data_IF_114760246508
#
_entry.id   IF_114760246508
#
_cell.length_a   1.000
_cell.length_b   1.000
_cell.length_c   1.000
_cell.angle_alpha   90.00
_cell.angle_beta   90.00
_cell.angle_gamma   90.00
#
_symmetry.space_group_name_H-M   'P 1'
#
loop_
_entity.id
_entity.type
_entity.pdbx_description
1 polymer ?
#
# COMPACT_ATOMS: atom_id res chain seq x y z
N UNK A 1 -18.43 22.71 2.87
CA UNK A 1 -18.67 21.33 2.12
C UNK A 1 -18.58 20.02 3.47
N UNK A 2 -19.85 19.24 3.71
CA UNK A 2 -19.72 18.53 4.35
C UNK A 2 -19.34 17.34 3.39
N UNK A 3 -18.17 16.20 3.84
CA UNK A 3 -17.96 15.20 4.30
C UNK A 3 -18.31 13.94 4.99
N UNK A 4 -19.30 13.16 4.26
CA UNK A 4 -19.80 11.81 5.44
C UNK A 4 -18.59 10.76 5.26
N UNK A 5 -17.47 10.51 5.56
CA UNK A 5 -16.45 9.40 5.38
C UNK A 5 -16.80 8.16 6.56
N UNK A 6 -17.69 6.83 6.37
CA UNK A 6 -17.95 6.06 7.27
C UNK A 6 -18.99 6.56 8.93
N UNK A 7 -19.46 7.34 8.29
CA UNK A 7 -20.25 8.34 9.45
C UNK A 7 -19.86 9.18 10.21
N UNK A 8 -18.57 9.31 9.67
CA UNK A 8 -17.93 10.86 10.55
C UNK A 8 -18.12 12.19 9.62
N UNK A 9 -18.78 12.65 10.65
CA UNK A 9 -19.22 14.42 9.51
C UNK A 9 -17.49 15.00 9.52
N UNK A 10 -17.07 15.38 8.66
CA UNK A 10 -15.87 16.16 8.55
C UNK A 10 -16.36 17.75 7.48
N UNK A 11 -16.27 18.57 8.65
CA UNK A 11 -16.44 20.11 8.16
C UNK A 11 -15.25 20.30 7.83
N UNK A 12 -14.76 20.97 6.38
CA UNK A 12 -13.80 21.60 6.05
C UNK A 12 -14.05 23.18 5.89
N UNK A 13 -14.06 23.70 6.43
CA UNK A 13 -13.61 25.20 6.26
C UNK A 13 -13.39 25.62 5.26
N UNK A 14 -12.56 25.22 4.48
CA UNK A 14 -12.31 25.65 3.07
C UNK A 14 -11.47 24.36 2.46
N UNK A 15 -12.20 24.03 1.23
CA UNK A 15 -11.45 22.78 0.27
C UNK A 15 -11.00 23.98 -0.37
N UNK A 16 -10.04 23.96 -0.63
CA UNK A 16 -8.92 24.37 -2.39
C UNK A 16 -9.64 23.75 -3.58
N UNK A 17 -10.31 24.22 -4.28
CA UNK A 17 -10.71 23.58 -5.75
C UNK A 17 -9.88 22.80 -6.62
N UNK A 18 -8.40 22.70 -5.61
CA UNK A 18 -7.86 21.20 -6.41
C UNK A 18 -7.26 19.91 -5.46
N UNK A 19 -7.89 20.00 -4.39
CA UNK A 19 -8.08 18.72 -3.61
C UNK A 19 -9.07 18.09 -4.02
N UNK A 20 -9.18 16.71 -4.69
CA UNK A 20 -10.00 15.75 -4.93
C UNK A 20 -9.79 14.17 -4.55
N UNK A 21 -10.34 13.80 -3.76
CA UNK A 21 -10.58 12.57 -2.89
C UNK A 21 -11.28 11.53 -2.94
N UNK A 22 -11.35 10.32 -2.75
CA UNK A 22 -12.06 9.08 -3.10
C UNK A 22 -11.72 8.02 -1.60
N UNK A 23 -12.05 8.31 -0.29
CA UNK A 23 -12.16 7.33 0.61
C UNK A 23 -13.55 6.71 0.87
N UNK A 24 -13.05 5.27 0.38
CA UNK A 24 -13.83 4.18 0.27
C UNK A 24 -13.27 3.26 1.30
N UNK A 25 -12.54 3.49 2.61
CA UNK A 25 -12.08 2.52 3.13
C UNK A 25 -12.78 2.25 4.43
N UNK A 26 -12.21 0.92 5.02
CA UNK A 26 -12.97 0.32 6.15
C UNK A 26 -14.93 -0.06 5.95
N UNK A 27 -15.29 -0.74 4.56
CA UNK A 27 -16.09 -1.56 3.93
C UNK A 27 -15.97 -2.62 3.90
N UNK A 28 -17.05 -3.28 3.29
CA UNK A 28 -17.25 -4.70 2.32
C UNK A 28 -17.49 -4.67 1.38
N UNK A 29 -16.66 -3.85 0.42
CA UNK A 29 -16.52 -3.86 -0.59
C UNK A 29 -15.64 -5.05 -1.58
N UNK A 30 -16.31 -6.11 -2.60
CA UNK A 30 -15.32 -7.02 -2.54
C UNK A 30 -15.58 -7.05 -4.12
N UNK A 31 -14.45 -8.00 -4.61
CA UNK A 31 -14.24 -8.69 -6.16
C UNK A 31 -13.18 -7.57 -6.88
N UNK A 32 -12.39 -7.05 -7.54
CA UNK A 32 -11.41 -6.23 -8.88
C UNK A 32 -11.85 -4.91 -8.13
N UNK A 33 -10.80 -4.21 -8.32
CA UNK A 33 -10.84 -2.85 -8.24
C UNK A 33 -10.95 -2.55 -9.73
N UNK A 34 -12.07 -1.71 -10.64
CA UNK A 34 -12.28 -1.41 -12.23
C UNK A 34 -10.94 -0.66 -12.19
N UNK A 35 -10.67 -1.11 -13.34
CA UNK A 35 -9.72 -0.28 -14.55
C UNK A 35 -10.33 1.29 -14.41
N UNK A 36 -11.53 1.36 -14.63
CA UNK A 36 -11.96 3.42 -14.81
C UNK A 36 -11.53 3.70 -13.67
N UNK A 37 -11.21 3.57 -12.69
CA UNK A 37 -10.15 4.10 -11.85
C UNK A 37 -9.30 5.40 -12.15
N UNK A 38 -8.34 4.80 -13.60
CA UNK A 38 -7.37 5.63 -13.73
C UNK A 38 -7.65 6.60 -15.01
N UNK A 39 -9.62 6.88 -14.91
CA UNK A 39 -10.06 8.11 -15.56
C UNK A 39 -10.12 9.20 -14.70
N UNK A 40 -9.72 9.04 -13.35
CA UNK A 40 -10.08 10.58 -12.58
C UNK A 40 -8.56 10.95 -12.42
N UNK A 41 -7.98 11.56 -13.78
CA UNK A 41 -6.75 12.34 -13.92
C UNK A 41 -6.38 13.05 -12.34
N UNK A 42 -7.46 14.07 -12.04
CA UNK A 42 -7.56 15.29 -11.10
C UNK A 42 -6.94 14.50 -9.57
N UNK A 43 -7.86 13.08 -9.53
CA UNK A 43 -7.49 12.57 -7.80
C UNK A 43 -6.22 12.79 -7.26
N UNK A 44 -6.24 13.41 -6.36
CA UNK A 44 -5.04 13.50 -4.84
C UNK A 44 -5.05 12.27 -3.99
N UNK A 45 -6.23 12.12 -3.89
CA UNK A 45 -6.10 10.85 -2.77
C UNK A 45 -6.88 9.49 -3.16
N UNK A 46 -6.62 8.19 -3.05
CA UNK A 46 -7.39 7.31 -3.15
C UNK A 46 -6.85 6.26 -2.05
N UNK A 47 -8.13 5.97 -1.13
CA UNK A 47 -8.17 5.31 -0.39
C UNK A 47 -8.98 4.11 -0.42
N UNK A 48 -8.89 2.52 -0.63
CA UNK A 48 -9.40 1.54 -0.55
C UNK A 48 -9.17 0.55 0.61
N UNK A 49 -8.58 1.19 1.50
CA UNK A 49 -8.09 0.31 2.74
C UNK A 49 -9.16 -0.81 3.28
N UNK A 50 -9.11 -1.48 4.30
CA UNK A 50 -10.00 -2.41 4.81
C UNK A 50 -11.07 -2.39 4.25
N UNK A 51 -10.90 -3.10 3.14
CA UNK A 51 -12.04 -4.17 2.50
C UNK A 51 -11.86 -5.15 1.96
N UNK A 52 -12.73 -6.38 1.14
CA UNK A 52 -12.48 -7.50 0.60
C UNK A 52 -11.69 -7.57 -0.61
N UNK A 53 -11.50 -6.16 -1.35
CA UNK A 53 -10.92 -6.07 -2.92
C UNK A 53 -10.18 -7.46 -2.96
N UNK A 54 -10.65 -8.02 -4.19
CA UNK A 54 -9.37 -9.49 -5.07
C UNK A 54 -8.44 -8.33 -6.16
N UNK A 55 -8.04 -9.84 -6.88
CA UNK A 55 -7.30 -9.97 -7.88
C UNK A 55 -6.49 -8.96 -8.12
N UNK A 56 -5.38 -8.66 -9.09
CA UNK A 56 -4.12 -7.54 -9.10
C UNK A 56 -4.93 -5.95 -9.19
N UNK A 57 -3.80 -5.33 -8.50
CA UNK A 57 -3.79 -3.84 -8.84
C UNK A 57 -3.46 -3.20 -9.92
N UNK A 58 -4.97 -2.71 -10.43
CA UNK A 58 -4.61 -2.37 -12.04
C UNK A 58 -4.14 -1.34 -12.57
N UNK A 59 -3.15 -1.42 -13.95
CA UNK A 59 -2.20 -1.05 -13.78
C UNK A 59 -2.54 -0.09 -14.40
N UNK A 60 -4.48 0.48 -14.51
CA UNK A 60 -4.36 1.81 -14.92
C UNK A 60 -4.48 3.01 -13.20
N UNK A 61 -3.84 2.39 -12.58
CA UNK A 61 -3.58 3.46 -11.56
C UNK A 61 -2.56 4.27 -11.88
N UNK A 62 -1.40 3.51 -12.63
CA UNK A 62 -0.51 4.86 -12.69
C UNK A 62 -1.08 5.88 -13.99
N UNK A 63 -2.22 5.81 -14.32
CA UNK A 63 -2.88 7.18 -14.61
C UNK A 63 -3.20 8.16 -14.53
N UNK A 64 -3.12 7.80 -12.85
CA UNK A 64 -3.67 9.22 -11.81
C UNK A 64 -2.06 10.00 -11.78
N UNK A 65 -1.72 10.52 -12.50
CA UNK A 65 -0.86 11.67 -12.77
C UNK A 65 -0.26 12.34 -11.50
N UNK A 66 -1.84 13.13 -11.02
CA UNK A 66 -1.77 14.09 -9.81
C UNK A 66 -1.64 13.20 -8.27
N UNK A 67 -1.90 12.31 -7.69
CA UNK A 67 -2.28 11.31 -7.17
C UNK A 67 -1.27 11.57 -6.25
N UNK A 68 -1.41 11.93 -4.83
CA UNK A 68 -0.48 11.89 -3.51
C UNK A 68 -0.43 10.86 -2.89
N UNK A 69 -1.40 10.33 -2.52
CA UNK A 69 -1.53 9.76 -1.17
C UNK A 69 -2.85 8.52 -2.21
N UNK A 70 -2.21 6.74 -2.16
CA UNK A 70 -2.72 5.51 -2.31
C UNK A 70 -2.64 4.99 -1.14
N UNK A 71 -3.94 4.54 -0.32
CA UNK A 71 -3.61 3.40 0.13
C UNK A 71 -4.51 2.19 -0.16
N UNK A 72 -4.08 0.87 -0.53
CA UNK A 72 -4.81 -0.44 -0.66
C UNK A 72 -4.86 -1.63 0.45
N UNK A 73 -4.06 -0.96 1.58
CA UNK A 73 -4.16 -2.04 2.58
C UNK A 73 -4.66 -2.50 2.91
N UNK A 74 -5.09 -4.01 3.60
CA UNK A 74 -6.26 -4.60 4.68
C UNK A 74 -7.05 -4.90 3.58
N UNK A 75 -6.82 -5.56 2.36
CA UNK A 75 -7.14 -6.09 1.40
C UNK A 75 -7.36 -7.68 0.83
N UNK A 76 -7.57 -8.17 -0.38
CA UNK A 76 -7.14 -9.74 -0.77
C UNK A 76 -6.34 -9.35 -2.11
N UNK A 77 -5.47 -8.21 -2.25
CA UNK A 77 -5.07 -7.72 -3.32
C UNK A 77 -3.94 -9.31 -3.83
N UNK A 78 -4.11 -9.27 -4.84
CA UNK A 78 -2.32 -10.60 -5.21
C UNK A 78 -2.25 -10.18 -6.47
N UNK A 79 -1.04 -10.88 -6.66
CA UNK A 79 -0.32 -10.22 -7.63
C UNK A 79 1.20 -9.67 -7.40
N UNK A 80 1.25 -9.03 -8.46
CA UNK A 80 2.96 -7.99 -8.25
C UNK A 80 2.24 -6.26 -8.25
N UNK A 81 2.87 -6.00 -7.40
CA UNK A 81 3.07 -4.13 -7.56
C UNK A 81 3.47 -3.67 -9.03
N UNK A 82 2.33 -2.88 -9.70
CA UNK A 82 2.90 -2.48 -10.68
C UNK A 82 4.12 -0.94 -10.58
N UNK A 83 5.34 -1.59 -10.85
CA UNK A 83 6.50 -0.43 -10.91
C UNK A 83 6.12 0.68 -11.36
N UNK A 84 5.76 1.01 -12.47
CA UNK A 84 5.55 2.24 -12.64
C UNK A 84 4.55 3.19 -12.03
N UNK A 85 3.63 3.04 -10.71
CA UNK A 85 3.27 3.83 -9.54
C UNK A 85 4.86 4.35 -9.19
N UNK A 86 5.88 3.90 -9.26
CA UNK A 86 7.67 4.73 -9.10
C UNK A 86 7.51 5.94 -9.82
N UNK A 87 6.84 6.07 -10.94
CA UNK A 87 7.16 6.66 -11.98
C UNK A 87 5.83 7.97 -11.72
N UNK A 88 5.25 8.19 -10.60
CA UNK A 88 4.37 9.26 -10.31
C UNK A 88 4.65 10.22 -9.19
N UNK A 89 5.54 11.65 -9.61
CA UNK A 89 6.61 12.48 -9.28
C UNK A 89 5.46 12.86 -7.61
N UNK A 90 4.35 12.76 -7.65
CA UNK A 90 3.56 13.21 -6.60
C UNK A 90 3.52 12.40 -5.78
N UNK A 91 3.19 11.54 -5.65
CA UNK A 91 2.73 9.85 -4.96
C UNK A 91 3.92 9.56 -4.05
N UNK A 92 3.60 10.51 -3.08
CA UNK A 92 4.25 10.59 -1.43
C UNK A 92 4.06 9.66 -0.44
N UNK A 93 2.60 9.28 -0.19
CA UNK A 93 1.96 8.41 0.61
C UNK A 93 1.60 6.70 0.06
N UNK A 94 1.97 5.65 0.21
CA UNK A 94 1.46 4.66 -0.25
C UNK A 94 1.51 3.32 1.13
N UNK A 95 0.64 2.84 0.76
CA UNK A 95 0.35 1.29 1.66
C UNK A 95 -0.49 0.37 0.96
N UNK A 96 0.21 -0.51 0.89
CA UNK A 96 0.05 -2.18 0.39
C UNK A 96 -0.24 -3.29 1.09
N UNK A 97 0.08 -2.96 2.74
CA UNK A 97 -0.15 -3.70 4.11
C UNK A 97 -0.85 -4.77 4.07
N UNK A 98 -0.56 -5.78 4.50
CA UNK A 98 -2.18 -6.81 4.72
C UNK A 98 -2.48 -6.98 4.01
N UNK A 99 -2.06 -7.64 2.57
CA UNK A 99 -2.65 -8.47 1.34
C UNK A 99 -2.15 -9.80 0.81
N UNK A 100 -2.71 -10.40 0.01
CA UNK A 100 -1.77 -11.39 -0.77
C UNK A 100 -0.90 -10.80 -2.06
N UNK A 101 0.09 -9.75 -1.70
CA UNK A 101 0.70 -9.39 -3.04
C UNK A 101 1.77 -10.47 -3.20
N UNK A 102 2.52 -10.49 -4.12
CA UNK A 102 4.17 -11.28 -4.38
C UNK A 102 4.64 -11.09 -5.63
N UNK A 103 6.07 -11.26 -5.24
CA UNK A 103 7.22 -10.84 -6.32
C UNK A 103 7.86 -9.52 -5.72
N UNK A 104 8.82 -8.89 -6.50
CA UNK A 104 9.80 -7.94 -6.32
C UNK A 104 9.33 -6.65 -5.87
N UNK A 105 9.91 -6.09 -4.82
CA UNK A 105 8.87 -4.67 -4.14
C UNK A 105 9.72 -3.70 -5.48
N UNK A 106 8.67 -2.67 -6.22
CA UNK A 106 9.62 -2.14 -6.93
C UNK A 106 10.06 -1.16 -6.32
N UNK A 107 11.41 -0.70 -7.32
CA UNK A 107 12.53 0.09 -6.84
C UNK A 107 12.63 1.48 -7.37
N UNK A 108 10.89 1.76 -7.65
CA UNK A 108 11.09 3.59 -8.30
C UNK A 108 11.21 4.69 -6.91
N UNK A 109 11.57 5.71 -7.32
CA UNK A 109 12.21 6.42 -5.63
C UNK A 109 10.56 6.78 -5.29
N UNK A 110 9.19 6.98 -5.33
CA UNK A 110 8.74 7.22 -4.32
C UNK A 110 8.57 5.66 -3.37
N UNK A 111 9.19 4.90 -3.74
CA UNK A 111 8.87 3.35 -3.32
C UNK A 111 9.97 3.02 -1.84
N UNK A 112 11.05 3.59 -2.65
CA UNK A 112 11.85 3.43 -1.77
C UNK A 112 12.27 5.25 -0.32
N UNK A 113 11.10 5.60 -0.57
CA UNK A 113 10.99 6.80 0.49
C UNK A 113 10.09 6.07 1.72
N UNK A 114 9.20 4.94 1.75
CA UNK A 114 8.27 4.62 1.88
C UNK A 114 9.02 3.91 3.23
N UNK A 115 8.33 4.06 4.28
CA UNK A 115 8.56 2.88 5.88
C UNK A 115 8.07 1.59 5.13
N UNK A 116 8.84 0.42 5.17
CA UNK A 116 9.04 -0.82 5.75
C UNK A 116 7.63 -1.45 5.44
N UNK A 117 6.92 -1.37 6.76
CA UNK A 117 5.60 -1.08 7.51
C UNK A 117 4.81 -1.55 5.87
N UNK A 118 4.59 -0.22 5.14
CA UNK A 118 3.90 -0.67 4.22
C UNK A 118 3.46 -1.43 3.18
N UNK A 119 4.67 -2.26 3.39
CA UNK A 119 4.51 -3.83 2.39
C UNK A 119 4.18 -5.14 3.24
N UNK A 120 4.45 -5.17 4.79
CA UNK A 120 4.38 -6.00 5.72
C UNK A 120 3.17 -6.55 5.34
N UNK A 121 3.11 -7.93 6.02
CA UNK A 121 1.25 -8.70 6.07
C UNK A 121 1.14 -9.41 4.54
N UNK A 122 2.45 -9.28 3.66
CA UNK A 122 1.86 -9.96 2.03
C UNK A 122 3.34 -11.21 2.35
N UNK A 123 3.04 -11.92 2.37
CA UNK A 123 4.29 -13.50 2.37
C UNK A 123 4.90 -13.62 1.70
N UNK A 124 4.61 -13.41 -0.02
CA UNK A 124 5.20 -13.35 -0.67
C UNK A 124 6.24 -12.40 -1.22
N UNK A 125 5.51 -10.98 -0.92
CA UNK A 125 6.92 -9.99 -1.68
C UNK A 125 8.24 -10.37 -0.72
N UNK A 126 9.09 -9.48 -1.73
CA UNK A 126 10.85 -10.04 -1.48
C UNK A 126 11.14 -8.53 -1.86
N UNK A 127 12.82 -8.57 -1.70
CA UNK A 127 13.50 -7.51 -1.83
C UNK A 127 13.44 -6.35 -0.60
N UNK A 128 12.91 -6.52 0.21
CA UNK A 128 12.48 -5.89 1.32
C UNK A 128 13.76 -4.95 1.72
N UNK A 129 14.53 -6.13 2.13
CA UNK A 129 16.11 -5.63 2.24
C UNK A 129 16.85 -4.68 2.03
N UNK A 130 16.30 -4.41 0.16
CA UNK A 130 16.92 -3.53 -0.34
C UNK A 130 16.31 -2.25 -0.58
N UNK A 131 15.15 -2.28 -0.39
CA UNK A 131 14.14 -1.11 0.02
C UNK A 131 14.31 -0.12 1.24
N UNK A 132 14.56 -1.25 2.23
CA UNK A 132 14.08 -1.18 3.50
C UNK A 132 15.33 -0.30 4.00
N UNK A 133 16.61 -0.68 3.95
CA UNK A 133 17.92 -0.92 4.56
C UNK A 133 17.97 -1.50 5.58
N UNK A 134 19.12 -1.86 6.42
CA UNK A 134 19.15 -2.30 7.39
C UNK A 134 18.96 -1.27 8.87
N UNK A 135 17.78 -0.61 9.02
CA UNK A 135 17.20 0.20 9.78
C UNK A 135 15.93 -0.76 10.81
N UNK A 136 15.85 -2.17 10.18
CA UNK A 136 14.70 -2.70 11.14
C UNK A 136 15.89 -4.42 11.10
N UNK A 137 16.64 -4.50 11.35
CA UNK A 137 17.49 -5.73 12.03
C UNK A 137 16.26 -6.22 13.55
N UNK A 138 15.25 -7.18 12.90
CA UNK A 138 14.77 -8.10 14.08
C UNK A 138 14.03 -7.56 15.20
N UNK A 139 12.40 -8.00 15.46
CA UNK A 139 12.29 -8.58 16.27
C UNK A 139 13.09 -9.77 17.13
N UNK A 140 13.96 -9.88 17.97
CA UNK A 140 14.86 -10.98 18.40
C UNK A 140 14.18 -12.33 18.48
N UNK A 141 15.35 -13.31 17.99
CA UNK A 141 14.56 -14.52 18.04
C UNK A 141 13.68 -14.76 19.35
N UNK A 142 12.88 -15.37 19.40
CA UNK A 142 12.30 -15.87 20.63
C UNK A 142 13.53 -16.69 21.11
N UNK A 143 13.59 -17.01 22.92
CA UNK A 143 14.35 -18.02 23.09
C UNK A 143 14.60 -19.50 22.90
N UNK A 144 13.64 -19.77 22.15
CA UNK A 144 13.54 -21.59 21.37
C UNK A 144 14.07 -20.82 20.09
N UNK A 145 13.82 -20.73 19.60
CA UNK A 145 14.83 -20.51 18.27
C UNK A 145 16.05 -20.17 18.22
N UNK A 146 16.65 -19.15 19.29
CA UNK A 146 17.86 -19.45 18.87
C UNK A 146 18.81 -20.06 19.92
N UNK A 147 17.72 -21.31 20.81
CA UNK A 147 18.28 -22.60 20.78
C UNK A 147 18.36 -23.64 19.85
N UNK A 148 17.54 -23.59 18.69
CA UNK A 148 17.45 -24.67 17.57
C UNK A 148 18.55 -24.15 16.95
N UNK A 149 18.86 -22.65 16.41
CA UNK A 149 19.85 -21.72 15.97
C UNK A 149 21.24 -22.39 16.45
N UNK A 150 21.60 -22.64 17.70
CA UNK A 150 22.85 -22.78 18.72
C UNK A 150 22.74 -24.28 18.44
N UNK A 151 22.19 -25.50 18.11
CA UNK A 151 22.01 -26.69 17.85
C UNK A 151 22.72 -26.94 16.37
N UNK A 152 22.64 -26.31 15.58
CA UNK A 152 22.47 -26.50 14.14
C UNK A 152 23.90 -26.31 13.87
N UNK A 153 24.51 -25.16 14.56
CA UNK A 153 26.32 -24.39 14.42
C UNK A 153 27.04 -25.41 15.14
N UNK A 154 27.01 -26.77 15.83
CA UNK A 154 27.87 -27.80 16.75
C UNK A 154 27.89 -28.90 16.19
N UNK A 155 27.25 -28.86 14.77
CA UNK A 155 27.61 -30.23 13.86
C UNK A 155 28.57 -30.02 12.46
#
# INVERSE_FOLDING_TARGET
MEMVSKGVDTKFEQIRSDFRAIDFSGNKFYGKIPNSIGLLKELRLLNLSGNAFTSNIPQSLVNLTNLEALDLSRNQLSGQIPRDLGNLSFLSVMNFSHNKLEGLIPRGTQFQRQNCSVFMDNLRLYGLEDVCGEAHHASNPTPQESEIIRRQKKK
#
